data_IF_650940609747
#
_entry.id   IF_650940609747
#
_cell.length_a   1.000
_cell.length_b   1.000
_cell.length_c   1.000
_cell.angle_alpha   90.00
_cell.angle_beta   90.00
_cell.angle_gamma   90.00
#
_symmetry.space_group_name_H-M   'P 1'
#
loop_
_entity.id
_entity.type
_entity.pdbx_description
1 polymer ?
#
# COMPACT_ATOMS: atom_id res chain seq x y z
N UNK A 1 2.25 -37.02 -20.40
CA UNK A 1 3.58 -36.72 -20.26
C UNK A 1 4.43 -36.58 -19.27
N UNK A 2 5.57 -38.01 -19.65
CA UNK A 2 6.56 -37.70 -18.51
C UNK A 2 7.79 -37.15 -19.23
N UNK A 3 8.43 -35.81 -18.48
CA UNK A 3 9.36 -35.19 -18.32
C UNK A 3 11.05 -35.74 -18.62
N UNK A 4 11.31 -36.79 -18.87
CA UNK A 4 12.43 -37.59 -18.89
C UNK A 4 12.53 -38.43 -20.67
N UNK A 5 13.65 -37.63 -21.09
CA UNK A 5 13.90 -38.43 -22.48
C UNK A 5 14.88 -39.97 -22.29
N UNK A 6 14.88 -40.29 -22.75
CA UNK A 6 15.08 -42.12 -22.81
C UNK A 6 17.05 -41.83 -23.64
N UNK A 7 17.81 -41.97 -23.54
CA UNK A 7 19.29 -41.55 -23.99
C UNK A 7 19.54 -43.36 -24.14
N UNK A 8 19.41 -43.48 -25.75
CA UNK A 8 19.57 -45.43 -26.23
C UNK A 8 20.86 -45.27 -26.51
N UNK A 9 21.74 -46.48 -26.80
CA UNK A 9 22.70 -46.57 -27.33
C UNK A 9 22.85 -46.58 -28.87
N UNK A 10 23.68 -47.44 -29.54
CA UNK A 10 23.62 -47.75 -31.06
C UNK A 10 23.01 -49.35 -30.65
N UNK A 11 23.07 -50.47 -29.92
CA UNK A 11 22.01 -51.24 -29.95
C UNK A 11 20.33 -51.09 -28.90
N UNK A 12 20.30 -50.36 -29.09
CA UNK A 12 18.82 -49.38 -28.46
C UNK A 12 18.62 -50.18 -27.40
N UNK A 13 19.19 -50.26 -26.34
CA UNK A 13 19.08 -50.04 -24.60
C UNK A 13 19.53 -49.15 -23.97
N UNK A 14 18.34 -48.87 -22.96
CA UNK A 14 18.13 -47.41 -22.65
C UNK A 14 19.76 -47.35 -21.27
N UNK A 15 20.46 -46.16 -21.78
CA UNK A 15 21.60 -46.05 -21.10
C UNK A 15 21.40 -45.33 -19.56
N UNK A 16 20.42 -44.19 -19.74
CA UNK A 16 20.04 -43.53 -18.76
C UNK A 16 18.92 -42.52 -19.21
N UNK A 17 18.30 -41.76 -18.07
CA UNK A 17 17.51 -40.63 -18.51
C UNK A 17 17.89 -39.59 -18.18
N UNK A 18 17.87 -38.55 -19.04
CA UNK A 18 17.66 -37.18 -19.35
C UNK A 18 16.26 -36.51 -18.86
N UNK A 19 16.29 -36.21 -17.65
CA UNK A 19 15.10 -35.08 -16.89
C UNK A 19 15.71 -33.77 -17.55
N UNK A 20 14.50 -33.07 -18.76
CA UNK A 20 14.44 -32.05 -19.07
C UNK A 20 13.61 -31.15 -18.41
N UNK A 21 14.12 -30.21 -17.75
CA UNK A 21 12.97 -29.18 -17.07
C UNK A 21 12.33 -28.55 -17.63
N UNK A 22 10.86 -28.98 -16.99
CA UNK A 22 9.67 -28.68 -17.98
C UNK A 22 9.66 -27.21 -17.81
N UNK A 23 9.28 -26.66 -19.08
CA UNK A 23 8.82 -25.11 -19.07
C UNK A 23 7.48 -24.83 -18.78
N UNK A 24 6.19 -25.76 -18.24
CA UNK A 24 5.47 -25.74 -18.08
C UNK A 24 5.09 -24.24 -16.86
N UNK A 25 4.30 -23.43 -17.66
CA UNK A 25 3.34 -22.68 -16.54
C UNK A 25 2.31 -22.93 -16.20
N UNK A 26 2.42 -23.04 -15.15
CA UNK A 26 1.51 -23.46 -13.67
C UNK A 26 0.54 -22.23 -13.28
N UNK A 27 -0.94 -21.80 -13.71
CA UNK A 27 -1.42 -20.93 -13.44
C UNK A 27 -2.77 -21.34 -12.54
N UNK A 28 -3.46 -21.09 -11.59
CA UNK A 28 -3.77 -21.15 -10.68
C UNK A 28 -5.26 -20.17 -10.88
N UNK A 29 -6.21 -20.31 -10.54
CA UNK A 29 -7.50 -19.72 -10.35
C UNK A 29 -7.74 -19.65 -8.69
N UNK A 30 -8.06 -18.44 -8.80
CA UNK A 30 -8.75 -18.41 -6.96
C UNK A 30 -9.21 -17.26 -6.63
N UNK A 31 -10.48 -17.37 -5.56
CA UNK A 31 -11.16 -15.91 -5.68
C UNK A 31 -11.10 -15.55 -4.22
N UNK A 32 -10.59 -14.11 -4.09
CA UNK A 32 -10.46 -13.09 -3.27
C UNK A 32 -11.18 -12.38 -3.28
N UNK A 33 -11.60 -12.47 -1.72
CA UNK A 33 -13.00 -11.18 -1.33
C UNK A 33 -11.95 -9.72 -1.02
N UNK A 34 -12.73 -9.17 -0.96
CA UNK A 34 -12.87 -7.63 -0.66
C UNK A 34 -13.93 -6.97 -0.02
N UNK A 35 -13.48 -6.18 0.84
CA UNK A 35 -14.63 -5.58 1.88
C UNK A 35 -13.44 -4.27 2.51
N UNK A 36 -14.23 -3.54 1.81
CA UNK A 36 -13.54 -1.44 2.47
C UNK A 36 -15.04 -1.19 2.95
N UNK A 37 -15.11 0.21 3.83
CA UNK A 37 -16.03 0.00 4.83
C UNK A 37 -15.79 1.86 5.30
N UNK A 38 -16.39 2.66 4.55
CA UNK A 38 -16.18 4.26 4.57
C UNK A 38 -17.23 4.85 5.40
N UNK A 39 -17.24 5.46 6.87
CA UNK A 39 -18.08 6.01 7.47
C UNK A 39 -18.44 6.88 7.39
N UNK A 40 -19.67 7.43 6.77
CA UNK A 40 -20.80 8.23 6.72
C UNK A 40 -19.80 9.86 6.88
N UNK A 41 -20.00 10.01 8.33
CA UNK A 41 -19.28 10.95 8.97
C UNK A 41 -17.86 10.74 9.01
N UNK A 42 -17.15 12.18 8.64
CA UNK A 42 -15.60 12.51 8.95
C UNK A 42 -15.45 13.89 9.71
N UNK A 43 -14.30 13.63 10.59
CA UNK A 43 -13.66 15.15 10.92
C UNK A 43 -13.23 16.02 9.77
N UNK A 44 -13.79 17.12 9.88
CA UNK A 44 -13.27 18.48 8.97
C UNK A 44 -12.91 19.65 9.49
N UNK A 45 -11.46 20.03 9.48
CA UNK A 45 -10.91 21.14 10.12
C UNK A 45 -11.57 22.31 9.32
N UNK A 46 -12.79 23.38 10.39
CA UNK A 46 -13.05 24.66 9.68
C UNK A 46 -12.47 25.60 10.36
N UNK A 47 -11.87 26.66 9.68
CA UNK A 47 -11.43 27.87 10.18
C UNK A 47 -12.52 28.69 10.38
N UNK A 48 -12.89 29.26 12.09
CA UNK A 48 -13.25 29.84 12.41
C UNK A 48 -13.18 31.62 12.32
N UNK A 49 -12.17 32.14 11.03
CA UNK A 49 -11.80 33.20 10.61
C UNK A 49 -10.88 33.76 11.81
N UNK A 50 -10.81 33.35 12.96
CA UNK A 50 -10.68 34.37 14.26
C UNK A 50 -8.70 34.03 13.86
N UNK A 51 -8.18 34.91 14.27
CA UNK A 51 -6.53 34.96 13.59
C UNK A 51 -5.67 35.39 15.22
N UNK A 52 -4.62 34.91 15.64
CA UNK A 52 -3.70 35.34 16.10
C UNK A 52 -2.50 35.71 15.48
N UNK A 53 -1.46 36.48 16.13
CA UNK A 53 -0.14 36.89 15.56
C UNK A 53 0.65 36.83 16.80
N UNK A 54 1.80 35.83 16.97
CA UNK A 54 2.72 36.15 18.10
C UNK A 54 3.94 36.38 17.14
N UNK A 55 5.13 37.08 18.04
CA UNK A 55 6.39 37.13 17.61
C UNK A 55 7.23 36.70 18.75
N UNK A 56 8.37 36.18 18.47
CA UNK A 56 9.88 35.71 19.56
C UNK A 56 10.96 36.90 18.48
N UNK A 57 11.30 37.69 19.80
CA UNK A 57 12.90 38.07 19.46
C UNK A 57 13.44 36.47 19.80
N UNK A 58 14.50 36.19 19.12
CA UNK A 58 15.48 35.21 19.51
C UNK A 58 17.14 35.56 19.73
N UNK A 59 17.63 35.41 20.79
CA UNK A 59 18.87 35.94 20.54
C UNK A 59 19.90 34.76 21.67
N UNK A 60 20.98 35.09 21.56
CA UNK A 60 21.73 34.19 22.48
C UNK A 60 21.32 33.81 23.78
N UNK A 61 20.99 32.60 23.79
CA UNK A 61 20.37 32.73 25.73
C UNK A 61 19.25 32.97 25.55
N UNK A 62 18.54 33.83 25.16
CA UNK A 62 17.08 34.41 26.03
C UNK A 62 16.21 34.53 24.51
N UNK A 63 14.84 34.19 24.80
CA UNK A 63 13.85 34.40 24.20
C UNK A 63 12.23 35.49 24.83
N UNK A 64 12.37 36.35 23.35
CA UNK A 64 11.51 37.54 24.28
C UNK A 64 9.89 37.05 23.68
N UNK A 65 9.25 36.95 24.14
CA UNK A 65 8.00 36.81 23.41
C UNK A 65 6.93 38.22 23.49
N UNK A 66 6.95 38.48 22.24
CA UNK A 66 5.67 40.00 21.79
C UNK A 66 4.70 39.13 21.50
N UNK A 67 3.03 39.88 22.01
CA UNK A 67 2.16 39.45 21.85
C UNK A 67 0.93 38.46 23.39
N UNK A 68 0.29 37.94 22.87
CA UNK A 68 -0.72 36.93 23.92
C UNK A 68 0.23 36.10 24.12
N UNK A 69 0.63 35.55 25.78
CA UNK A 69 0.96 34.36 26.47
C UNK A 69 0.44 33.20 26.17
N UNK A 70 -0.83 32.74 26.20
CA UNK A 70 -1.94 31.75 25.82
C UNK A 70 -2.82 32.68 24.61
N UNK A 71 -2.94 31.04 23.79
CA UNK A 71 -4.03 31.75 22.77
C UNK A 71 -4.88 31.25 23.16
N UNK A 72 -6.07 32.16 22.64
CA UNK A 72 -7.32 32.25 23.41
C UNK A 72 -7.84 31.22 22.27
N UNK A 73 -7.77 30.25 21.76
CA UNK A 73 -8.22 29.43 21.31
C UNK A 73 -8.30 28.02 21.66
N UNK A 74 -8.80 26.94 22.32
CA UNK A 74 -8.35 25.36 22.50
C UNK A 74 -8.37 24.28 21.47
N UNK A 75 -9.00 24.77 20.29
CA UNK A 75 -8.34 24.19 18.71
C UNK A 75 -7.64 24.98 17.96
N UNK A 76 -6.36 25.16 17.38
CA UNK A 76 -5.85 26.14 16.50
C UNK A 76 -5.22 25.46 15.58
N UNK A 77 -5.06 25.75 14.10
CA UNK A 77 -3.91 25.72 13.30
C UNK A 77 -2.81 26.87 13.85
N UNK A 78 -1.53 26.68 13.60
CA UNK A 78 -0.39 27.70 13.88
C UNK A 78 0.82 27.55 12.53
N UNK A 79 0.99 28.32 11.84
CA UNK A 79 2.05 28.59 11.27
C UNK A 79 3.22 29.47 11.81
N UNK A 80 4.27 28.80 11.93
CA UNK A 80 5.22 29.40 12.25
C UNK A 80 6.50 29.82 11.15
N UNK A 81 6.90 30.82 11.22
CA UNK A 81 7.74 31.44 10.21
C UNK A 81 8.76 31.61 11.00
N UNK A 82 10.11 31.79 10.67
CA UNK A 82 11.67 32.30 11.00
C UNK A 82 12.20 32.79 10.14
N UNK A 83 12.79 33.76 10.56
CA UNK A 83 13.25 35.11 9.66
C UNK A 83 14.41 35.51 10.31
N UNK A 84 16.06 34.92 10.08
CA UNK A 84 17.17 35.21 10.28
C UNK A 84 17.62 35.91 9.49
N UNK A 85 17.92 37.57 9.97
CA UNK A 85 18.74 38.73 9.38
C UNK A 85 20.18 37.65 9.02
N UNK A 86 21.22 38.46 7.69
CA UNK A 86 22.07 37.49 7.31
C UNK A 86 23.18 38.95 7.41
N UNK A 87 24.29 39.48 7.86
CA UNK A 87 25.03 40.31 7.49
C UNK A 87 25.87 39.67 5.69
N UNK A 88 25.94 40.26 5.17
CA UNK A 88 25.56 40.10 4.02
C UNK A 88 25.23 38.40 3.38
N UNK A 89 25.74 37.95 2.35
CA UNK A 89 25.10 36.51 1.65
C UNK A 89 25.52 35.18 2.80
N UNK A 90 26.60 35.45 4.23
CA UNK A 90 27.68 34.05 4.32
C UNK A 90 27.67 34.32 5.98
N UNK A 91 26.91 35.23 6.89
CA UNK A 91 26.80 35.37 7.88
C UNK A 91 25.52 35.74 9.04
N UNK A 92 25.10 34.56 9.33
CA UNK A 92 23.80 34.38 10.15
C UNK A 92 23.66 35.87 11.53
N UNK A 93 23.08 36.73 11.56
CA UNK A 93 23.37 37.65 12.19
C UNK A 93 22.48 37.29 13.67
N UNK A 94 23.12 36.90 15.09
CA UNK A 94 22.72 36.17 16.11
C UNK A 94 21.34 36.55 16.51
N UNK A 95 20.69 37.39 15.92
CA UNK A 95 19.30 37.46 16.35
C UNK A 95 18.34 37.22 15.43
N UNK A 96 17.42 36.51 15.69
CA UNK A 96 16.24 36.08 14.90
C UNK A 96 15.02 36.16 15.18
N UNK A 97 14.13 36.29 14.38
CA UNK A 97 12.78 36.97 14.56
C UNK A 97 11.65 35.53 14.22
N UNK A 98 11.00 34.87 15.04
CA UNK A 98 9.95 34.07 14.99
C UNK A 98 8.74 34.81 14.63
N UNK A 99 7.81 34.74 13.06
CA UNK A 99 6.59 34.95 13.48
C UNK A 99 5.42 34.12 13.51
N UNK A 100 4.61 33.44 14.40
CA UNK A 100 3.55 32.55 14.38
C UNK A 100 2.06 33.09 13.95
N UNK A 101 1.68 32.76 13.18
CA UNK A 101 0.13 32.62 12.96
C UNK A 101 -0.90 31.87 13.33
N UNK A 102 -1.89 31.95 14.40
CA UNK A 102 -2.87 30.67 14.64
C UNK A 102 -3.54 31.54 14.29
N UNK A 103 -4.68 30.51 13.57
CA UNK A 103 -6.01 30.86 13.29
C UNK A 103 -6.81 29.77 14.15
N UNK A 104 -7.58 30.10 14.55
CA UNK A 104 -9.11 29.02 15.58
C UNK A 104 -9.47 28.09 14.29
N UNK A 105 -9.51 26.87 14.31
CA UNK A 105 -10.03 25.81 13.81
C UNK A 105 -10.42 25.17 14.45
N UNK A 106 -11.47 24.50 13.81
CA UNK A 106 -12.82 23.53 15.21
C UNK A 106 -13.31 22.38 13.94
N UNK A 107 -12.94 21.33 14.81
CA UNK A 107 -13.25 19.68 14.07
C UNK A 107 -14.52 19.85 13.99
N UNK A 108 -15.88 19.75 12.81
CA UNK A 108 -16.96 19.66 12.44
C UNK A 108 -16.94 18.28 11.66
N UNK A 109 -17.95 17.73 11.81
CA UNK A 109 -18.31 16.51 11.35
C UNK A 109 -18.93 16.83 10.34
N UNK A 110 -19.17 16.71 8.97
CA UNK A 110 -19.39 16.44 7.79
C UNK A 110 -19.48 14.97 6.99
N UNK A 111 -20.49 15.40 6.97
CA UNK A 111 -21.13 13.48 6.14
C UNK A 111 -20.51 13.78 4.55
N UNK A 112 -20.00 12.81 3.95
CA UNK A 112 -19.98 12.51 2.52
C UNK A 112 -21.49 12.79 2.06
N UNK A 113 -20.89 13.39 0.56
CA UNK A 113 -22.49 12.87 -0.24
C UNK A 113 -22.05 11.70 -1.03
N UNK A 114 -23.32 10.58 -1.85
CA UNK A 114 -23.43 9.68 -2.12
C UNK A 114 -22.79 9.42 -3.24
N UNK A 115 -21.90 10.82 -3.69
CA UNK A 115 -21.26 10.92 -4.80
C UNK A 115 -19.73 11.03 -4.52
N UNK A 116 -19.22 11.45 -3.76
CA UNK A 116 -17.81 11.64 -3.01
C UNK A 116 -17.82 10.27 -2.45
N UNK A 117 -18.78 10.12 -1.46
CA UNK A 117 -18.21 8.17 -1.08
C UNK A 117 -18.43 7.26 -2.04
N UNK A 118 -19.10 7.27 -3.65
CA UNK A 118 -18.88 6.42 -4.11
C UNK A 118 -17.42 6.78 -5.04
N UNK A 119 -17.15 7.70 -5.44
CA UNK A 119 -15.52 7.89 -5.88
C UNK A 119 -14.37 7.49 -5.10
N UNK A 120 -14.48 7.61 -3.66
CA UNK A 120 -13.55 7.01 -2.76
C UNK A 120 -13.26 5.83 -2.91
N UNK A 121 -14.61 5.03 -2.41
CA UNK A 121 -14.45 3.72 -2.94
C UNK A 121 -14.24 2.96 -4.16
N UNK A 122 -14.74 3.63 -5.30
CA UNK A 122 -14.04 3.44 -6.39
C UNK A 122 -12.66 3.59 -6.44
N UNK A 123 -11.99 4.63 -6.02
CA UNK A 123 -10.63 4.96 -6.20
C UNK A 123 -9.67 3.80 -5.49
N UNK A 124 -10.31 3.44 -3.77
CA UNK A 124 -9.75 2.74 -3.23
C UNK A 124 -9.61 0.93 -3.95
N UNK A 125 -10.51 0.68 -4.43
CA UNK A 125 -10.77 -0.63 -5.44
C UNK A 125 -10.01 -0.59 -6.59
N UNK A 126 -10.00 0.48 -7.28
CA UNK A 126 -8.54 0.55 -8.65
C UNK A 126 -7.03 0.73 -8.22
N UNK A 127 -7.03 1.24 -6.88
CA UNK A 127 -5.82 0.85 -6.31
C UNK A 127 -5.24 -0.68 -5.52
N UNK A 128 -6.39 -1.31 -5.27
CA UNK A 128 -6.28 -2.48 -4.83
C UNK A 128 -5.59 -3.42 -6.13
N UNK A 129 -6.87 -3.04 -7.24
CA UNK A 129 -6.37 -4.00 -8.53
C UNK A 129 -5.43 -3.75 -9.25
N UNK A 130 -5.05 -2.56 -8.92
CA UNK A 130 -3.63 -2.26 -9.44
C UNK A 130 -2.32 -3.15 -9.13
N UNK A 131 -2.84 -3.21 -7.87
CA UNK A 131 -1.47 -3.35 -6.52
C UNK A 131 -1.28 -4.94 -6.88
N UNK A 132 -2.98 -5.89 -7.47
CA UNK A 132 -2.86 -7.07 -8.00
C UNK A 132 -2.20 -7.05 -8.93
N UNK A 133 -2.30 -6.46 -10.32
CA UNK A 133 -1.73 -6.60 -11.73
C UNK A 133 -0.16 -6.35 -11.26
N UNK A 134 0.21 -5.14 -10.10
CA UNK A 134 1.81 -5.35 -10.24
C UNK A 134 2.33 -6.78 -10.00
N UNK A 135 1.79 -7.67 -8.99
CA UNK A 135 2.01 -8.74 -8.36
C UNK A 135 1.83 -9.92 -9.60
N UNK A 136 1.62 -9.47 -11.10
CA UNK A 136 1.59 -10.43 -12.30
C UNK A 136 0.46 -11.56 -11.68
N UNK A 137 -0.96 -10.64 -11.47
CA UNK A 137 -1.82 -11.50 -10.90
C UNK A 137 -3.16 -10.68 -12.04
N UNK A 138 -3.52 -11.64 -12.58
CA UNK A 138 -5.10 -11.38 -13.65
C UNK A 138 -6.31 -11.48 -13.17
N UNK A 139 -7.25 -10.23 -13.30
CA UNK A 139 -8.23 -10.54 -13.17
C UNK A 139 -9.09 -10.79 -13.96
N UNK A 140 -9.97 -12.02 -13.31
CA UNK A 140 -10.94 -12.38 -14.64
C UNK A 140 -12.56 -12.16 -14.67
N UNK A 141 -12.96 -12.04 -13.38
CA UNK A 141 -14.17 -11.65 -12.99
C UNK A 141 -13.99 -10.84 -11.69
N UNK A 142 -15.55 -10.04 -11.93
CA UNK A 142 -15.09 -8.70 -10.59
C UNK A 142 -16.73 -8.61 -10.52
N UNK A 143 -17.20 -8.85 -9.10
CA UNK A 143 -18.43 -8.76 -8.36
C UNK A 143 -18.60 -7.61 -7.31
N UNK A 144 -17.54 -6.82 -7.30
CA UNK A 144 -17.59 -6.06 -6.11
C UNK A 144 -18.79 -4.75 -6.22
N UNK A 145 -19.28 -4.76 -5.37
CA UNK A 145 -20.36 -3.71 -5.72
C UNK A 145 -20.65 -3.06 -4.18
N UNK A 146 -20.61 -1.33 -4.61
CA UNK A 146 -21.02 -0.85 -3.48
C UNK A 146 -22.31 -0.46 -2.97
N UNK A 147 -22.84 -0.61 -1.66
CA UNK A 147 -23.36 -0.49 -1.02
C UNK A 147 -23.69 0.56 0.06
N UNK A 148 -24.85 1.38 -0.07
CA UNK A 148 -25.26 2.45 0.68
C UNK A 148 -25.88 2.11 1.80
N UNK A 149 -25.05 2.50 3.36
CA UNK A 149 -25.85 2.23 4.66
C UNK A 149 -26.91 3.63 5.22
N UNK A 150 -27.13 3.30 6.16
CA UNK A 150 -27.68 5.03 7.03
C UNK A 150 -26.43 5.64 7.66
N UNK A 151 -25.38 4.89 8.21
CA UNK A 151 -24.27 5.19 8.99
C UNK A 151 -22.95 4.86 8.00
N UNK A 152 -22.85 4.02 7.68
CA UNK A 152 -21.75 3.75 6.47
C UNK A 152 -21.87 3.73 5.12
N UNK A 153 -21.10 3.55 4.21
CA UNK A 153 -20.78 3.24 3.24
C UNK A 153 -19.96 1.91 3.00
N UNK A 154 -20.23 0.73 1.90
CA UNK A 154 -19.29 0.04 2.29
C UNK A 154 -19.19 -0.50 0.98
N UNK A 155 -18.08 -1.23 0.30
CA UNK A 155 -17.80 -2.22 -1.30
C UNK A 155 -17.67 -3.42 -0.93
N UNK A 156 -18.53 -4.25 -1.28
CA UNK A 156 -17.87 -5.78 -0.47
C UNK A 156 -18.02 -6.22 -2.04
N UNK A 157 -17.43 -7.65 -2.01
CA UNK A 157 -17.75 -8.66 -3.44
C UNK A 157 -16.80 -10.08 -3.19
N UNK A 158 -16.40 -10.30 -4.51
CA UNK A 158 -15.37 -11.20 -4.77
C UNK A 158 -15.15 -11.22 -5.99
N UNK A 159 -13.22 -11.53 -6.20
CA UNK A 159 -12.92 -11.53 -7.38
C UNK A 159 -12.24 -12.45 -7.88
N UNK A 160 -12.59 -13.40 -8.63
CA UNK A 160 -11.81 -14.37 -9.63
C UNK A 160 -10.77 -13.85 -10.34
N UNK A 161 -9.51 -14.60 -9.61
CA UNK A 161 -8.19 -14.09 -10.04
C UNK A 161 -7.08 -14.78 -10.48
N UNK A 162 -6.80 -14.91 -11.38
CA UNK A 162 -5.89 -16.07 -11.93
C UNK A 162 -4.03 -15.43 -11.61
N UNK A 163 -3.26 -16.43 -11.19
CA UNK A 163 -2.19 -16.15 -10.72
C UNK A 163 -1.34 -17.08 -11.21
N UNK A 164 -0.13 -16.69 -12.01
CA UNK A 164 1.21 -18.04 -12.10
C UNK A 164 1.70 -18.31 -10.42
N UNK A 165 1.46 -19.97 -10.48
CA UNK A 165 2.27 -20.40 -9.15
C UNK A 165 2.98 -21.22 -9.28
N UNK A 166 4.44 -21.00 -9.80
CA UNK A 166 5.79 -22.07 -9.84
C UNK A 166 6.90 -20.85 -9.41
N UNK A 167 7.43 -21.91 -8.73
CA UNK A 167 9.03 -21.51 -8.12
C UNK A 167 9.75 -23.07 -8.87
N UNK A 168 10.68 -22.76 -10.45
CA UNK A 168 11.35 -23.52 -10.46
C UNK A 168 12.09 -23.97 -9.67
N UNK A 169 12.29 -24.89 -9.24
CA UNK A 169 13.41 -26.03 -8.74
C UNK A 169 14.19 -26.57 -9.13
N UNK A 170 15.24 -26.38 -9.49
CA UNK A 170 16.58 -27.00 -10.58
C UNK A 170 16.27 -28.80 -9.73
N UNK A 171 16.66 -29.24 -10.70
CA UNK A 171 16.44 -31.26 -10.90
C UNK A 171 18.08 -31.38 -10.04
N UNK A 172 18.14 -32.06 -9.54
CA UNK A 172 19.25 -32.66 -8.93
C UNK A 172 19.49 -33.67 -10.19
N UNK A 173 20.57 -33.66 -10.89
CA UNK A 173 20.99 -35.56 -11.42
C UNK A 173 20.95 -36.24 -10.16
N UNK A 174 20.45 -37.61 -10.54
CA UNK A 174 20.20 -38.69 -9.92
C UNK A 174 21.50 -39.46 -10.72
N UNK A 175 22.60 -40.08 -9.74
CA UNK A 175 23.77 -40.76 -9.77
C UNK A 175 22.79 -42.33 -10.67
N UNK A 176 24.07 -42.46 -11.37
CA UNK A 176 23.85 -43.18 -12.70
C UNK A 176 23.12 -44.91 -11.97
N UNK A 177 23.54 -45.03 -10.75
CA UNK A 177 23.14 -46.27 -9.97
C UNK A 177 22.02 -46.04 -9.47
N UNK A 178 20.97 -45.28 -9.45
CA UNK A 178 19.92 -45.31 -8.65
C UNK A 178 18.86 -45.78 -9.23
N UNK A 179 18.43 -46.72 -8.31
CA UNK A 179 17.10 -47.85 -8.88
C UNK A 179 16.05 -47.44 -8.04
N UNK A 180 15.12 -46.72 -8.87
CA UNK A 180 13.53 -46.30 -8.47
C UNK A 180 12.88 -47.60 -7.47
N UNK A 181 12.71 -47.54 -6.00
CA UNK A 181 11.69 -48.45 -5.68
C UNK A 181 10.93 -48.39 -6.84
N UNK A 182 10.33 -49.49 -7.02
CA UNK A 182 9.24 -49.23 -7.34
C UNK A 182 7.40 -49.63 -6.76
N UNK A 183 7.00 -48.54 -6.52
CA UNK A 183 5.58 -48.18 -5.50
C UNK A 183 4.60 -48.92 -6.22
N UNK A 184 4.67 -50.10 -6.78
CA UNK A 184 3.44 -51.28 -6.66
C UNK A 184 2.76 -51.47 -5.75
N UNK A 185 2.22 -51.16 -5.02
CA UNK A 185 1.33 -51.48 -3.76
C UNK A 185 0.10 -51.40 -4.84
N UNK A 186 -0.29 -52.94 -5.09
CA UNK A 186 -1.53 -53.29 -5.34
C UNK A 186 -1.92 -53.76 -3.96
N UNK A 187 -2.97 -53.60 -3.88
CA UNK A 187 -3.43 -53.66 -2.74
C UNK A 187 -4.98 -54.34 -3.09
N UNK A 188 -5.47 -55.86 -2.93
CA UNK A 188 -6.72 -56.49 -2.95
C UNK A 188 -7.13 -55.92 -1.58
#
# INVERSE_FOLDING_TARGET
>A
MSGSVEVKNDSDEVTGYQYRVSDADIIAQTTVAYTDILNRLHPVWKDTGKKSWRFWIETPGRLYLFGRRELPYPEYNALTCRYILYLERHFPFPVSVRVERSKESRKEEISYTDREAREILSYNFEKFCARLEKKGVQISENDVKIYTGSETYSAKGTLKVRCSVGKQVPSTPLPPDYIAEDDTKNGD
#
